data_IF_465963399969
#
_entry.id   IF_465963399969
#
_cell.length_a   1.000
_cell.length_b   1.000
_cell.length_c   1.000
_cell.angle_alpha   90.00
_cell.angle_beta   90.00
_cell.angle_gamma   90.00
#
_symmetry.space_group_name_H-M   'P 1'
#
loop_
_entity.id
_entity.type
_entity.pdbx_description
1 polymer ?
#
# COMPACT_ATOMS: atom_id res chain seq x y z
N UNK A 1 -5.07 -6.38 -23.32
CA UNK A 1 -5.49 -6.88 -22.09
C UNK A 1 -3.36 -7.29 -21.48
N UNK A 2 -3.54 -6.41 -20.76
CA UNK A 2 -1.90 -6.08 -20.34
C UNK A 2 -1.48 -7.62 -19.58
N UNK A 3 -0.03 -8.30 -19.83
CA UNK A 3 -0.01 -9.47 -19.13
C UNK A 3 0.03 -9.44 -17.45
N UNK A 4 0.46 -8.37 -17.10
CA UNK A 4 0.07 -8.13 -15.68
C UNK A 4 -1.29 -8.08 -15.18
N UNK A 5 -2.42 -7.77 -15.99
CA UNK A 5 -3.87 -8.69 -15.68
C UNK A 5 -4.22 -9.85 -15.20
N UNK A 6 -3.27 -11.01 -16.14
CA UNK A 6 -3.53 -12.02 -15.99
C UNK A 6 -2.86 -12.82 -14.93
N UNK A 7 -1.85 -12.18 -14.70
CA UNK A 7 -0.84 -12.59 -13.62
C UNK A 7 -1.33 -12.31 -12.24
N UNK A 8 -1.99 -10.99 -11.86
CA UNK A 8 -2.67 -10.71 -11.11
C UNK A 8 -3.67 -11.30 -10.33
N UNK A 9 -4.73 -11.83 -11.80
CA UNK A 9 -5.94 -12.50 -11.81
C UNK A 9 -5.36 -13.88 -11.23
N UNK A 10 -4.42 -14.63 -11.65
CA UNK A 10 -3.28 -15.93 -10.83
C UNK A 10 -3.21 -15.91 -9.84
N UNK A 11 -2.55 -14.71 -8.88
CA UNK A 11 -2.82 -14.46 -7.81
C UNK A 11 -3.62 -14.53 -6.75
N UNK A 12 -4.46 -13.53 -7.42
CA UNK A 12 -5.82 -13.77 -5.90
C UNK A 12 -6.72 -15.08 -6.36
N UNK A 13 -6.41 -15.72 -7.22
CA UNK A 13 -7.49 -16.83 -7.21
C UNK A 13 -6.40 -18.50 -6.28
N UNK A 14 -5.58 -17.86 -6.18
CA UNK A 14 -4.56 -18.47 -5.09
C UNK A 14 -5.17 -18.53 -3.25
N UNK A 15 -6.43 -18.50 -3.23
CA UNK A 15 -6.89 -18.51 -1.83
C UNK A 15 -6.71 -19.82 -1.34
N UNK A 16 -5.88 -20.20 -0.55
CA UNK A 16 -5.97 -21.59 0.27
C UNK A 16 -4.48 -21.91 0.67
N UNK A 17 -3.96 -20.84 1.71
CA UNK A 17 -3.29 -21.57 2.41
C UNK A 17 -2.62 -20.67 3.36
N UNK A 18 -2.78 -20.33 4.73
CA UNK A 18 -2.28 -19.57 5.39
C UNK A 18 -1.37 -20.75 6.39
N UNK A 19 0.19 -20.52 5.29
CA UNK A 19 1.15 -20.88 6.01
C UNK A 19 2.55 -19.94 5.74
N UNK A 20 2.84 -19.07 7.07
CA UNK A 20 3.58 -17.72 7.10
C UNK A 20 4.70 -17.68 6.02
N UNK A 21 4.89 -17.46 4.78
CA UNK A 21 5.45 -17.64 3.46
C UNK A 21 6.60 -17.25 3.93
N UNK A 22 7.78 -18.07 4.51
CA UNK A 22 9.27 -17.32 4.69
C UNK A 22 9.39 -16.32 3.10
N UNK A 23 9.30 -15.10 3.38
CA UNK A 23 9.58 -13.90 2.71
C UNK A 23 10.82 -13.42 1.55
N UNK A 24 11.87 -14.27 2.73
CA UNK A 24 12.82 -14.65 1.93
C UNK A 24 13.53 -15.56 0.82
N UNK A 25 13.09 -16.67 1.30
CA UNK A 25 13.24 -17.52 0.03
C UNK A 25 12.07 -17.49 -1.42
N UNK A 26 11.24 -16.38 -0.98
CA UNK A 26 10.20 -16.22 -1.70
C UNK A 26 10.85 -15.05 -2.76
N UNK A 27 11.31 -14.17 -1.77
CA UNK A 27 12.43 -13.17 -2.61
C UNK A 27 13.45 -13.95 -3.52
N UNK A 28 14.07 -15.10 -2.98
CA UNK A 28 15.05 -15.55 -3.76
C UNK A 28 14.65 -16.22 -4.94
N UNK A 29 12.97 -17.00 -4.90
CA UNK A 29 12.55 -17.43 -6.61
C UNK A 29 12.17 -16.39 -6.85
N UNK A 30 12.25 -15.47 -6.93
CA UNK A 30 11.69 -14.10 -7.56
C UNK A 30 12.82 -13.16 -8.07
N UNK A 31 14.10 -13.61 -8.23
CA UNK A 31 15.35 -13.02 -8.34
C UNK A 31 15.55 -12.43 -9.50
N UNK A 32 15.09 -13.10 -10.64
CA UNK A 32 14.96 -12.65 -12.47
C UNK A 32 13.63 -12.53 -12.72
N UNK A 33 12.38 -12.29 -11.80
CA UNK A 33 11.11 -11.65 -12.19
C UNK A 33 11.06 -9.98 -12.13
N UNK A 34 10.00 -9.54 -13.04
CA UNK A 34 9.35 -8.43 -13.25
C UNK A 34 9.53 -7.88 -11.76
N UNK A 35 9.80 -6.49 -11.65
CA UNK A 35 9.51 -5.89 -10.30
C UNK A 35 8.29 -5.59 -10.21
N UNK A 36 7.60 -5.57 -11.05
CA UNK A 36 5.96 -5.31 -10.40
C UNK A 36 5.14 -6.62 -9.93
N UNK A 37 5.92 -7.59 -10.76
CA UNK A 37 5.15 -8.71 -10.10
C UNK A 37 6.03 -9.62 -9.22
N UNK A 38 7.26 -9.23 -8.97
CA UNK A 38 8.18 -9.24 -6.99
C UNK A 38 7.29 -8.66 -6.69
N UNK A 39 7.36 -7.48 -6.82
CA UNK A 39 6.75 -6.59 -5.95
C UNK A 39 4.93 -7.31 -5.04
N UNK A 40 3.99 -7.70 -6.12
CA UNK A 40 3.19 -7.78 -6.02
C UNK A 40 3.01 -9.09 -4.70
N UNK A 41 3.96 -9.82 -5.57
CA UNK A 41 4.15 -11.00 -4.95
C UNK A 41 4.13 -11.35 -3.12
N UNK A 42 5.55 -10.25 -2.94
CA UNK A 42 6.25 -10.29 -2.21
C UNK A 42 5.12 -9.41 -0.94
N UNK A 43 4.58 -7.86 -1.14
CA UNK A 43 3.73 -7.47 -0.92
C UNK A 43 2.64 -8.08 -0.19
N UNK A 44 2.13 -8.98 -1.27
CA UNK A 44 0.85 -10.09 -0.83
C UNK A 44 1.09 -11.41 -0.02
N UNK A 45 1.90 -11.89 -0.09
CA UNK A 45 3.18 -12.78 1.13
C UNK A 45 3.42 -12.39 2.10
N UNK A 46 2.98 -10.97 2.79
CA UNK A 46 3.64 -10.52 3.88
C UNK A 46 1.79 -10.17 4.86
N UNK A 47 1.08 -10.37 3.62
CA UNK A 47 -0.32 -9.77 4.71
C UNK A 47 -1.27 -8.61 3.86
N UNK A 48 -0.15 -8.11 2.68
CA UNK A 48 -0.84 -7.27 2.27
C UNK A 48 -2.07 -7.18 0.90
N UNK A 49 -3.17 -6.54 1.14
CA UNK A 49 -3.81 -6.89 0.15
C UNK A 49 -3.88 -6.09 -1.36
N UNK A 50 -3.67 -6.54 -2.32
CA UNK A 50 -3.06 -6.01 -3.48
C UNK A 50 -4.20 -5.96 -4.80
N UNK A 51 -4.19 -4.69 -5.18
CA UNK A 51 -4.99 -4.04 -6.34
C UNK A 51 -4.61 -3.46 -7.23
N UNK A 52 -4.48 -3.97 -8.70
CA UNK A 52 -3.80 -3.07 -9.56
C UNK A 52 -5.40 -2.74 -10.35
N UNK A 53 -4.84 -1.63 -11.19
CA UNK A 53 -5.85 -0.66 -11.78
C UNK A 53 -4.86 -0.05 -13.07
N UNK A 54 -6.42 -0.30 -13.57
CA UNK A 54 -5.69 -0.07 -15.09
C UNK A 54 -5.87 1.46 -15.68
N UNK A 55 -6.80 2.26 -14.63
CA UNK A 55 -7.45 3.41 -14.94
C UNK A 55 -8.12 3.86 -13.68
N UNK A 56 -8.52 5.02 -13.20
CA UNK A 56 -8.97 6.11 -12.14
C UNK A 56 -10.18 5.31 -12.02
N UNK A 57 -10.93 5.68 -13.18
CA UNK A 57 -12.30 4.81 -12.89
C UNK A 57 -12.01 2.99 -12.44
N UNK A 58 -11.19 2.22 -12.36
CA UNK A 58 -11.13 1.14 -11.63
C UNK A 58 -10.81 0.93 -10.25
N UNK A 59 -9.46 2.13 -10.08
CA UNK A 59 -9.07 2.26 -8.84
C UNK A 59 -10.90 2.96 -7.87
N UNK A 60 -11.12 3.89 -8.57
CA UNK A 60 -12.35 4.28 -7.51
C UNK A 60 -13.24 3.43 -7.18
N UNK A 61 -13.60 2.28 -8.29
CA UNK A 61 -14.56 0.97 -8.01
C UNK A 61 -13.72 0.55 -7.11
N UNK A 62 -12.40 0.47 -6.92
CA UNK A 62 -12.20 -0.36 -6.07
C UNK A 62 -11.72 0.13 -4.31
N UNK A 63 -11.66 1.41 -4.49
CA UNK A 63 -11.99 2.24 -3.85
C UNK A 63 -13.06 2.38 -2.20
N UNK A 64 -13.73 2.23 -3.66
CA UNK A 64 -15.58 1.96 -3.13
C UNK A 64 -15.95 0.60 -2.36
N UNK A 65 -15.39 -0.24 -3.32
CA UNK A 65 -15.08 -1.82 -2.39
C UNK A 65 -14.80 -1.95 -0.94
N UNK A 66 -13.13 -1.11 -0.80
CA UNK A 66 -12.72 -1.46 0.61
C UNK A 66 -13.49 -0.62 1.36
N UNK A 67 -14.20 0.50 1.13
CA UNK A 67 -14.81 1.71 2.18
C UNK A 67 -16.05 0.70 2.41
N UNK A 68 -16.52 0.22 1.61
CA UNK A 68 -18.09 -0.75 1.97
C UNK A 68 -17.58 -1.90 2.64
N UNK A 69 -16.63 -3.20 2.79
CA UNK A 69 -16.45 -3.71 2.96
C UNK A 69 -16.17 -4.01 4.65
N UNK A 70 -14.83 -3.17 4.47
CA UNK A 70 -14.24 -2.69 5.62
C UNK A 70 -15.19 -2.01 6.79
N UNK A 71 -16.09 -1.25 6.38
CA UNK A 71 -17.05 -0.32 6.84
C UNK A 71 -16.85 1.15 7.31
N UNK A 72 -15.92 1.78 6.97
CA UNK A 72 -14.80 2.66 6.49
C UNK A 72 -15.89 3.68 6.47
N UNK A 73 -16.71 4.44 7.70
CA UNK A 73 -16.90 6.50 7.50
C UNK A 73 -15.74 7.02 7.14
N UNK A 74 -14.92 7.72 8.22
CA UNK A 74 -14.06 8.63 8.36
C UNK A 74 -13.09 8.27 7.88
N UNK A 75 -12.15 8.92 7.03
CA UNK A 75 -10.54 8.75 6.55
C UNK A 75 -9.51 9.92 7.32
N UNK A 76 -8.34 9.31 7.37
CA UNK A 76 -7.39 10.37 7.27
C UNK A 76 -7.06 10.47 5.95
N UNK A 77 -7.03 11.64 5.40
CA UNK A 77 -6.46 12.32 4.34
C UNK A 77 -5.89 13.35 3.99
N UNK A 78 -4.62 13.54 3.42
CA UNK A 78 -3.52 14.81 3.40
C UNK A 78 -3.17 15.39 2.35
N UNK A 79 -3.27 14.30 1.58
CA UNK A 79 -3.67 14.62 -0.42
C UNK A 79 -4.80 14.80 -1.00
N UNK A 80 -4.98 16.03 -2.03
CA UNK A 80 -5.69 16.76 -2.08
C UNK A 80 -6.49 15.92 -3.55
N UNK A 81 -5.25 15.55 -4.25
CA UNK A 81 -5.93 14.47 -5.43
C UNK A 81 -6.82 13.26 -4.71
N UNK A 82 -6.62 12.45 -4.13
CA UNK A 82 -6.94 11.66 -3.25
C UNK A 82 -8.14 11.74 -2.67
N UNK A 83 -8.27 13.25 -2.13
CA UNK A 83 -9.42 13.82 -1.05
C UNK A 83 -10.65 13.66 -2.52
N UNK A 84 -10.40 14.17 -3.96
CA UNK A 84 -11.45 14.00 -5.15
C UNK A 84 -11.84 12.70 -5.10
N UNK A 85 -11.02 11.42 -4.76
CA UNK A 85 -11.84 9.87 -5.18
C UNK A 85 -12.92 9.77 -3.58
N UNK A 86 -12.26 10.76 -2.57
CA UNK A 86 -13.46 10.39 -1.20
C UNK A 86 -14.70 10.57 -1.63
N UNK A 87 -14.78 12.53 -2.65
CA UNK A 87 -15.64 12.64 -2.48
C UNK A 87 -16.44 12.50 -3.20
N UNK A 88 -16.30 11.42 -4.46
CA UNK A 88 -16.80 10.78 -5.51
C UNK A 88 -17.67 9.60 -4.78
N UNK A 89 -16.60 9.26 -4.04
CA UNK A 89 -17.20 7.79 -2.86
C UNK A 89 -18.43 8.14 -1.98
N UNK A 90 -18.38 9.61 -1.86
CA UNK A 90 -19.67 10.34 -0.48
C UNK A 90 -18.91 9.47 1.35
N UNK A 91 -17.26 9.44 1.04
CA UNK A 91 -16.71 8.66 2.15
C UNK A 91 -16.12 10.35 3.23
N UNK A 92 -16.35 10.19 4.25
CA UNK A 92 -15.80 11.59 5.44
C UNK A 92 -14.71 11.36 5.22
N UNK A 93 -13.62 12.49 5.31
CA UNK A 93 -11.94 12.64 5.35
C UNK A 93 -12.13 13.95 5.82
N UNK A 94 -10.86 13.52 7.01
CA UNK A 94 -9.95 14.75 7.28
C UNK A 94 -8.55 14.89 7.38
N UNK A 95 -7.99 16.04 7.46
CA UNK A 95 -6.40 16.47 6.76
C UNK A 95 -5.78 16.22 7.91
N UNK A 96 -6.78 16.04 9.24
CA UNK A 96 -5.80 15.51 10.56
C UNK A 96 -6.42 14.57 11.03
N UNK A 97 -4.82 13.78 11.69
CA UNK A 97 -5.21 12.41 11.57
C UNK A 97 -5.86 12.70 13.77
N UNK A 98 -7.11 11.56 13.23
CA UNK A 98 -7.60 11.85 14.88
C UNK A 98 -8.02 10.03 15.19
N UNK A 99 -8.56 9.91 16.46
CA UNK A 99 -8.32 8.67 16.94
C UNK A 99 -9.72 7.89 16.24
N UNK A 100 -10.78 8.77 15.66
CA UNK A 100 -12.26 8.43 15.14
C UNK A 100 -12.07 7.91 13.59
N UNK A 101 -10.60 8.07 13.18
CA UNK A 101 -10.16 7.73 11.84
C UNK A 101 -10.49 6.44 11.87
N UNK A 102 -10.91 5.84 11.17
CA UNK A 102 -11.65 4.44 10.80
C UNK A 102 -10.03 3.63 9.70
N UNK A 103 -10.04 4.70 9.24
CA UNK A 103 -8.65 4.51 7.87
C UNK A 103 -7.71 5.61 7.45
N UNK A 104 -6.96 5.27 6.95
CA UNK A 104 -5.56 6.14 6.42
C UNK A 104 -5.93 5.92 4.86
N UNK A 105 -5.98 6.89 4.04
CA UNK A 105 -5.74 7.10 2.60
C UNK A 105 -5.03 8.00 1.69
N UNK A 106 -3.76 7.08 1.60
CA UNK A 106 -2.57 7.88 1.28
C UNK A 106 -1.74 7.93 0.18
N UNK A 107 -0.39 8.37 -0.21
CA UNK A 107 -0.13 8.21 -1.22
C UNK A 107 1.32 7.38 -0.84
N UNK A 108 2.23 7.04 -1.70
CA UNK A 108 3.60 6.63 -1.09
C UNK A 108 4.95 7.35 -1.90
N UNK A 109 5.50 7.25 -1.34
CA UNK A 109 7.15 7.27 -2.16
C UNK A 109 7.55 6.72 -2.78
N UNK A 110 7.65 5.28 -2.23
CA UNK A 110 8.14 4.30 -3.36
C UNK A 110 7.67 2.73 -3.28
N UNK A 111 7.48 2.12 -3.76
CA UNK A 111 6.97 0.73 -3.75
C UNK A 111 8.58 -0.75 -3.73
N UNK A 112 9.16 -0.94 -2.95
CA UNK A 112 10.38 -1.64 -2.82
C UNK A 112 9.89 -3.18 -3.13
N UNK A 113 10.18 -3.72 -4.35
CA UNK A 113 10.21 -4.43 -4.85
C UNK A 113 11.06 -6.16 -4.38
N UNK A 114 12.57 -5.39 -3.49
CA UNK A 114 12.97 -6.61 -3.03
C UNK A 114 12.04 -7.41 -1.90
N UNK A 115 11.52 -6.76 -1.05
CA UNK A 115 10.97 -7.02 -0.09
C UNK A 115 9.33 -7.02 0.40
N UNK A 116 8.68 -6.39 -0.80
CA UNK A 116 7.33 -5.68 -0.62
C UNK A 116 6.69 -4.66 -0.07
N UNK A 117 7.80 -3.80 0.53
CA UNK A 117 7.55 -2.69 1.71
C UNK A 117 7.08 -1.69 0.84
N UNK A 118 6.38 -0.96 1.72
CA UNK A 118 6.10 0.81 1.05
C UNK A 118 6.71 1.55 1.68
N UNK A 119 7.66 2.71 1.00
CA UNK A 119 7.79 3.73 1.69
C UNK A 119 7.09 5.12 1.64
N UNK A 120 7.14 5.36 2.85
CA UNK A 120 6.19 6.90 3.21
C UNK A 120 7.49 7.58 3.64
N UNK A 121 7.05 9.19 3.35
CA UNK A 121 7.45 10.38 4.05
C UNK A 121 6.52 11.30 4.63
N UNK A 122 7.40 12.37 5.21
CA UNK A 122 6.47 13.41 5.16
C UNK A 122 5.52 13.94 4.34
N UNK A 123 5.51 13.42 2.92
CA UNK A 123 4.40 14.19 1.80
C UNK A 123 3.25 13.36 2.16
N UNK A 124 3.09 11.75 2.22
CA UNK A 124 2.39 10.82 2.37
C UNK A 124 1.69 10.98 3.90
N UNK A 125 2.14 11.48 4.81
CA UNK A 125 1.57 11.11 6.30
C UNK A 125 1.98 12.21 7.45
N UNK A 126 2.56 13.85 6.73
CA UNK A 126 2.61 14.96 7.52
C UNK A 126 4.02 14.75 8.66
N UNK A 127 3.45 15.03 9.38
CA UNK A 127 4.28 15.11 11.03
C UNK A 127 3.77 13.22 11.79
N UNK A 128 2.83 12.73 11.40
CA UNK A 128 2.77 11.86 12.29
C UNK A 128 4.12 10.73 11.60
N UNK A 129 3.71 9.79 12.83
CA UNK A 129 4.28 8.19 12.93
C UNK A 129 3.62 7.26 12.21
N UNK A 130 4.08 6.33 11.45
CA UNK A 130 3.43 5.33 10.86
C UNK A 130 2.51 4.69 12.18
N UNK A 131 3.44 4.22 12.97
CA UNK A 131 2.73 3.78 14.01
C UNK A 131 1.16 4.44 14.69
N UNK A 132 0.87 5.60 13.84
CA UNK A 132 -0.10 6.33 14.74
C UNK A 132 -1.22 6.16 13.82
N UNK A 133 -1.04 5.31 12.63
CA UNK A 133 -2.22 5.31 11.62
C UNK A 133 -3.16 4.97 12.35
N UNK A 134 -4.35 4.89 11.18
CA UNK A 134 -5.23 3.40 11.83
C UNK A 134 -4.76 1.97 11.63
N UNK A 135 -5.61 1.23 12.21
CA UNK A 135 -5.65 0.20 11.72
C UNK A 135 -5.75 -0.74 10.23
N UNK A 136 -6.71 0.45 9.40
CA UNK A 136 -6.85 0.03 8.10
C UNK A 136 -5.69 1.36 7.46
N UNK A 137 -4.87 0.96 6.17
CA UNK A 137 -4.31 1.73 5.61
C UNK A 137 -4.76 1.24 4.18
N UNK A 138 -5.20 2.27 3.31
CA UNK A 138 -5.36 2.75 1.69
C UNK A 138 -4.29 2.70 1.17
N UNK A 139 -3.25 2.38 0.49
CA UNK A 139 -2.59 3.42 -0.26
C UNK A 139 -2.89 3.57 -1.64
N UNK A 140 -2.38 4.33 -2.40
CA UNK A 140 -2.60 4.74 -3.40
C UNK A 140 -1.60 5.02 -4.09
N UNK A 141 -0.82 4.27 -4.98
CA UNK A 141 0.79 4.08 -6.38
C UNK A 141 0.10 3.84 -7.35
N UNK A 142 1.43 3.99 -8.06
CA UNK A 142 1.63 3.86 -9.34
C UNK A 142 3.07 3.30 -9.98
N UNK A 143 2.96 2.09 -11.03
CA UNK A 143 4.00 1.28 -11.35
C UNK A 143 5.35 2.33 -11.31
N UNK A 144 5.20 3.12 -12.22
CA UNK A 144 6.60 4.02 -11.88
C UNK A 144 7.34 4.02 -10.11
N UNK A 145 6.22 4.03 -9.37
CA UNK A 145 6.77 4.08 -8.01
C UNK A 145 8.05 2.89 -7.54
N UNK A 146 7.66 1.59 -8.36
CA UNK A 146 8.05 0.67 -7.99
C UNK A 146 9.66 0.45 -8.26
N UNK A 147 10.34 0.68 -7.33
CA UNK A 147 11.83 0.23 -7.26
C UNK A 147 12.52 -0.88 -6.78
N UNK A 148 13.39 -1.48 -7.62
CA UNK A 148 14.10 -2.68 -7.50
C UNK A 148 14.47 -2.90 -5.56
N UNK A 149 14.93 -2.12 -5.00
CA UNK A 149 15.47 -2.17 -3.37
C UNK A 149 15.74 -0.70 -2.83
N UNK A 150 15.47 -0.78 -1.88
CA UNK A 150 16.17 0.57 -0.69
C UNK A 150 16.83 1.42 -1.00
N UNK A 151 18.48 0.47 -2.45
CA UNK A 151 19.50 2.12 -2.34
C UNK A 151 19.23 2.36 -3.27
N UNK A 152 18.12 2.06 -4.92
CA UNK A 152 17.59 2.60 -5.44
C UNK A 152 16.71 3.88 -5.20
N UNK A 153 15.60 3.68 -4.10
CA UNK A 153 14.92 4.50 -3.35
C UNK A 153 15.54 5.68 -3.16
N UNK A 154 16.68 5.56 -2.19
CA UNK A 154 17.53 6.39 -1.65
C UNK A 154 18.16 7.23 -2.79
N UNK A 155 18.68 6.78 -3.70
CA UNK A 155 19.47 7.57 -4.58
C UNK A 155 18.41 8.43 -5.75
N UNK A 156 17.07 7.91 -5.90
CA UNK A 156 15.87 8.77 -6.52
C UNK A 156 15.75 9.52 -4.97
N UNK A 157 15.09 9.46 -4.34
CA UNK A 157 15.45 10.91 -3.34
C UNK A 157 16.72 12.08 -2.96
N UNK A 158 17.57 11.57 -3.25
CA UNK A 158 18.84 12.15 -2.83
C UNK A 158 19.02 13.20 -4.31
N UNK A 159 18.30 12.51 -5.49
CA UNK A 159 18.35 13.90 -6.32
C UNK A 159 17.16 14.56 -6.52
N UNK A 160 15.41 13.91 -5.95
CA UNK A 160 14.59 15.14 -5.67
C UNK A 160 15.07 15.79 -4.66
N UNK A 161 15.56 15.81 -3.87
CA UNK A 161 15.72 16.52 -2.45
C UNK A 161 15.22 17.49 -1.44
N UNK A 162 13.69 16.71 -1.66
CA UNK A 162 12.53 17.40 -1.24
C UNK A 162 11.84 15.95 -0.34
N UNK A 163 12.57 14.57 0.39
CA UNK A 163 12.04 13.68 1.05
C UNK A 163 12.12 14.47 2.20
N UNK A 164 11.41 14.30 3.40
CA UNK A 164 11.85 14.28 5.08
C UNK A 164 10.86 13.12 5.59
N UNK A 165 11.84 12.69 6.47
CA UNK A 165 10.80 11.62 7.52
C UNK A 165 10.45 10.55 6.98
N UNK A 166 11.73 9.70 6.57
CA UNK A 166 11.54 8.40 5.55
C UNK A 166 10.94 7.79 7.13
N UNK A 167 9.70 6.56 6.44
CA UNK A 167 9.66 5.04 7.37
C UNK A 167 8.99 4.10 6.10
N UNK A 168 9.28 3.30 6.26
CA UNK A 168 8.33 2.06 5.83
C UNK A 168 7.70 1.02 6.46
N UNK A 169 6.36 0.78 5.62
CA UNK A 169 5.68 -0.27 6.10
C UNK A 169 4.99 -1.65 5.43
N UNK A 170 4.77 -3.11 5.98
CA UNK A 170 4.58 -3.46 5.48
C UNK A 170 3.24 -4.52 5.96
N UNK A 171 2.73 -5.22 5.17
CA UNK A 171 1.48 -5.69 5.44
C UNK A 171 1.49 -6.99 6.86
N UNK A 172 2.89 -7.18 7.25
CA UNK A 172 2.81 -8.30 8.43
C UNK A 172 3.28 -7.49 9.51
N UNK A 173 2.83 -6.43 9.95
CA UNK A 173 3.45 -5.13 11.10
C UNK A 173 2.31 -5.85 12.02
N UNK A 174 2.58 -7.41 12.26
CA UNK A 174 2.18 -7.84 13.66
C UNK A 174 3.03 -7.15 14.83
N UNK A 175 1.87 -6.00 15.41
CA UNK A 175 2.62 -5.48 17.01
C UNK A 175 3.29 -6.52 17.55
N UNK A 176 4.91 -6.87 17.76
CA UNK A 176 5.36 -7.57 18.47
C UNK A 176 5.02 -7.63 19.78
N UNK A 177 4.20 -6.26 20.48
CA UNK A 177 4.54 -5.70 21.80
C UNK A 177 3.04 -5.56 22.04
N UNK A 178 2.14 -5.57 21.34
CA UNK A 178 0.98 -5.40 21.91
C UNK A 178 -0.04 -6.62 22.39
N UNK A 179 -0.26 -7.18 23.34
CA UNK A 179 -1.64 -8.39 23.37
C UNK A 179 -2.99 -7.99 23.28
N UNK A 180 -3.89 -8.29 22.22
CA UNK A 180 -5.23 -7.64 21.70
C UNK A 180 -5.20 -7.15 20.68
N UNK A 181 -5.72 -7.00 19.76
CA UNK A 181 -6.77 -6.36 18.55
C UNK A 181 -5.90 -5.93 17.73
N UNK A 182 -6.12 -6.22 16.52
CA UNK A 182 -6.06 -5.67 14.95
C UNK A 182 -5.17 -5.37 14.32
N UNK A 183 -4.57 -6.82 13.93
CA UNK A 183 -3.77 -6.62 12.51
C UNK A 183 -3.76 -5.62 12.22
N UNK A 184 -2.87 -4.74 11.28
CA UNK A 184 -3.35 -3.81 10.65
C UNK A 184 -3.33 -4.28 9.00
N UNK A 185 -4.71 -3.51 8.37
CA UNK A 185 -5.15 -4.02 7.02
C UNK A 185 -4.20 -3.21 5.82
N UNK A 186 -3.18 -3.85 5.19
CA UNK A 186 -2.85 -2.84 4.45
C UNK A 186 -3.56 -3.14 2.76
N UNK A 187 -3.96 -2.04 2.36
CA UNK A 187 -4.40 -2.24 0.87
C UNK A 187 -3.95 -0.93 0.09
N UNK A 188 -3.21 -1.90 -0.91
CA UNK A 188 -2.74 -1.09 -2.33
C UNK A 188 -3.44 -1.31 -3.40
N UNK A 189 -3.92 0.30 -3.81
CA UNK A 189 -4.21 0.17 -5.08
C UNK A 189 -3.27 0.94 -5.88
N UNK A 190 -3.00 0.00 -6.76
CA UNK A 190 -1.95 0.17 -8.04
C UNK A 190 -2.19 0.94 -9.24
N UNK A 191 -2.23 1.54 -9.77
CA UNK A 191 -2.51 2.24 -10.90
C UNK A 191 -1.40 2.45 -12.26
N UNK A 192 -1.69 1.50 -12.78
CA UNK A 192 -0.85 1.75 -14.44
C UNK A 192 -0.75 3.43 -14.84
N UNK A 193 0.45 3.96 -15.06
CA UNK A 193 0.84 4.83 -15.72
C UNK A 193 1.68 4.93 -17.28
#
# INVERSE_FOLDING_TARGET
MSLFKKIVSKILNQDEQHDDPNVTKLADQLRNADLDYKFAQLFTASGGFFNYCGDEAEALQVLNQIVKIEGIKNVFCCDDDLQNFLNVTKTNFTKNLDINNDAAFITCEFLIAYDGRVMLSYNNILHYHSSRLPGKIIIMGTVSQIVRDLNEAMMKIKRSGNVRNLTSISGSQSKLDAPTQDQTKLFLILLED
#
